data_IF_604126764303
#
_entry.id   IF_604126764303
#
_cell.length_a   1.000
_cell.length_b   1.000
_cell.length_c   1.000
_cell.angle_alpha   90.00
_cell.angle_beta   90.00
_cell.angle_gamma   90.00
#
_symmetry.space_group_name_H-M   'P 1'
#
loop_
_entity.id
_entity.type
_entity.pdbx_description
1 polymer ?
#
# COMPACT_ATOMS: atom_id res chain seq x y z
N UNK A 1 6.93 -15.78 22.89
CA UNK A 1 5.66 -15.68 21.92
C UNK A 1 5.91 -14.21 21.12
N UNK A 2 6.10 -13.47 21.81
CA UNK A 2 6.48 -11.74 20.95
C UNK A 2 7.23 -11.25 19.36
N UNK A 3 8.49 -12.41 19.76
CA UNK A 3 9.51 -12.54 18.63
C UNK A 3 9.36 -13.17 17.55
N UNK A 4 8.45 -14.48 17.31
CA UNK A 4 7.83 -14.84 16.61
C UNK A 4 6.91 -13.91 15.54
N UNK A 5 6.08 -13.96 16.17
CA UNK A 5 4.69 -12.97 15.48
C UNK A 5 5.25 -11.66 14.68
N UNK A 6 6.64 -11.05 15.69
CA UNK A 6 7.43 -9.95 14.44
C UNK A 6 7.95 -10.30 13.02
N UNK A 7 8.70 -11.54 13.29
CA UNK A 7 9.58 -12.41 12.20
C UNK A 7 8.03 -12.67 10.75
N UNK A 8 7.21 -13.31 11.28
CA UNK A 8 6.04 -13.40 10.52
C UNK A 8 5.64 -12.46 9.67
N UNK A 9 5.23 -11.16 10.32
CA UNK A 9 4.57 -9.65 9.91
C UNK A 9 5.83 -9.33 9.06
N UNK A 10 7.06 -9.22 9.58
CA UNK A 10 8.13 -8.90 8.66
C UNK A 10 8.09 -9.98 7.00
N UNK A 11 8.10 -11.17 7.55
CA UNK A 11 7.68 -11.86 6.28
C UNK A 11 6.75 -11.60 5.23
N UNK A 12 5.99 -10.83 5.78
CA UNK A 12 4.26 -10.60 4.93
C UNK A 12 4.56 -9.56 4.45
N UNK A 13 5.52 -8.24 5.27
CA UNK A 13 5.57 -6.68 4.90
C UNK A 13 6.03 -7.54 3.59
N UNK A 14 7.60 -7.70 3.71
CA UNK A 14 8.43 -7.65 2.47
C UNK A 14 7.95 -8.14 1.30
N UNK A 15 7.30 -9.33 1.35
CA UNK A 15 5.86 -10.13 0.66
C UNK A 15 5.22 -9.61 0.29
N UNK A 16 4.14 -8.64 0.42
CA UNK A 16 3.32 -8.27 -0.13
C UNK A 16 3.93 -7.07 -0.54
N UNK A 17 4.64 -6.62 0.22
CA UNK A 17 5.61 -5.18 -0.87
C UNK A 17 6.35 -5.25 -2.01
N UNK A 18 7.13 -6.88 -2.00
CA UNK A 18 7.70 -7.30 -3.45
C UNK A 18 6.41 -6.85 -4.60
N UNK A 19 5.36 -7.64 -3.87
CA UNK A 19 4.46 -8.30 -4.89
C UNK A 19 3.72 -6.98 -5.82
N UNK A 20 3.40 -6.25 -4.92
CA UNK A 20 2.90 -4.41 -5.36
C UNK A 20 3.55 -4.10 -6.16
N UNK A 21 5.30 -3.79 -5.93
CA UNK A 21 6.44 -3.48 -6.55
C UNK A 21 6.33 -3.93 -8.06
N UNK A 22 6.19 -4.98 -7.85
CA UNK A 22 6.53 -6.14 -9.71
C UNK A 22 5.18 -6.06 -10.16
N UNK A 23 3.76 -5.80 -9.25
CA UNK A 23 2.52 -5.54 -10.45
C UNK A 23 2.53 -4.09 -10.78
N UNK A 24 3.11 -2.91 -9.68
CA UNK A 24 3.16 -1.66 -10.56
C UNK A 24 4.38 -1.47 -11.36
N UNK A 25 5.69 -2.39 -11.86
CA UNK A 25 6.49 -2.31 -12.44
C UNK A 25 5.75 -3.12 -14.23
N UNK A 26 5.30 -4.28 -13.76
CA UNK A 26 4.50 -5.32 -14.45
C UNK A 26 3.47 -3.92 -15.77
N UNK A 27 2.59 -3.67 -14.86
CA UNK A 27 1.78 -2.32 -15.23
C UNK A 27 2.40 -1.22 -16.26
N UNK A 28 3.57 -0.83 -15.70
CA UNK A 28 4.44 0.53 -16.47
C UNK A 28 4.92 -0.57 -17.51
N UNK A 29 5.47 -1.45 -17.44
CA UNK A 29 6.18 -1.90 -18.68
C UNK A 29 5.09 -2.77 -19.67
N UNK A 30 4.09 -3.41 -19.10
CA UNK A 30 3.16 -4.59 -19.69
C UNK A 30 2.04 -3.65 -20.88
N UNK A 31 2.05 -2.22 -20.45
CA UNK A 31 1.29 -1.21 -21.19
C UNK A 31 0.06 -1.44 -20.94
N UNK A 32 -0.20 -1.34 -19.10
CA UNK A 32 -1.47 -1.12 -18.80
C UNK A 32 -2.53 -0.28 -19.37
N UNK A 33 -3.70 -0.43 -20.13
CA UNK A 33 -4.55 0.46 -20.59
C UNK A 33 -5.75 0.67 -19.86
N UNK A 34 -5.90 1.80 -18.69
CA UNK A 34 -7.13 2.16 -18.14
C UNK A 34 -8.39 1.47 -19.23
N UNK A 35 -8.13 1.76 -20.40
CA UNK A 35 -9.21 2.00 -21.53
C UNK A 35 -9.73 0.50 -21.32
N UNK A 36 -9.10 -0.07 -21.46
CA UNK A 36 -9.45 -1.75 -21.46
C UNK A 36 -10.39 -2.35 -20.14
N UNK A 37 -9.57 -1.12 -19.11
CA UNK A 37 -10.74 -1.47 -17.25
C UNK A 37 -11.93 -0.81 -17.78
N UNK A 38 -12.13 0.29 -18.06
CA UNK A 38 -13.11 0.67 -18.34
C UNK A 38 -14.16 0.35 -19.01
N UNK A 39 -13.95 -0.51 -20.38
CA UNK A 39 -15.22 -0.99 -20.76
C UNK A 39 -15.04 -2.82 -19.96
N UNK A 40 -14.44 -3.21 -19.35
CA UNK A 40 -14.50 -4.23 -18.25
C UNK A 40 -15.79 -4.45 -17.69
N UNK A 41 -15.19 -3.08 -16.84
CA UNK A 41 -16.21 -2.63 -15.66
C UNK A 41 -17.47 -1.88 -16.39
N UNK A 42 -17.46 -1.70 -17.40
CA UNK A 42 -18.83 -1.36 -17.95
C UNK A 42 -19.63 -2.77 -18.72
N UNK A 43 -19.26 -3.74 -18.58
CA UNK A 43 -19.76 -4.58 -19.73
C UNK A 43 -20.38 -5.44 -18.51
N UNK A 44 -19.20 -5.53 -17.24
CA UNK A 44 -19.66 -6.50 -16.16
C UNK A 44 -20.84 -6.64 -15.23
N UNK A 45 -21.00 -7.64 -14.67
CA UNK A 45 -22.63 -7.61 -13.77
C UNK A 45 -22.17 -7.39 -12.31
N UNK A 46 -21.01 -8.07 -11.87
CA UNK A 46 -20.65 -7.77 -10.88
C UNK A 46 -20.05 -6.47 -9.96
N UNK A 47 -19.80 -5.77 -10.65
CA UNK A 47 -19.65 -4.20 -10.32
C UNK A 47 -20.77 -3.29 -9.98
N UNK A 48 -20.52 -2.25 -8.81
CA UNK A 48 -21.43 -1.64 -8.47
C UNK A 48 -22.27 -0.28 -9.41
N UNK A 49 -23.29 -0.44 -9.78
CA UNK A 49 -23.71 0.66 -10.56
C UNK A 49 -23.24 1.75 -10.60
N UNK A 50 -23.05 2.37 -9.13
CA UNK A 50 -21.98 3.83 -9.20
C UNK A 50 -20.82 3.49 -9.13
N UNK A 51 -19.87 2.51 -9.02
CA UNK A 51 -18.79 2.74 -9.48
C UNK A 51 -18.72 2.59 -10.82
N UNK A 52 -19.39 1.85 -11.80
CA UNK A 52 -19.13 2.40 -13.00
C UNK A 52 -19.53 3.42 -13.57
N UNK A 53 -20.73 4.29 -13.34
CA UNK A 53 -21.19 5.34 -13.46
C UNK A 53 -19.79 6.13 -12.75
N UNK A 54 -19.38 6.54 -11.76
CA UNK A 54 -17.44 6.70 -11.69
C UNK A 54 -16.78 6.11 -12.53
N UNK A 55 -16.39 5.33 -12.52
CA UNK A 55 -15.26 5.10 -14.51
C UNK A 55 -16.12 5.81 -15.60
N UNK A 56 -16.78 5.62 -15.49
CA UNK A 56 -17.43 6.31 -17.00
C UNK A 56 -17.77 7.92 -16.88
N UNK A 57 -17.68 8.18 -15.92
CA UNK A 57 -17.76 9.54 -16.01
C UNK A 57 -16.32 10.45 -15.42
N UNK A 58 -15.56 10.19 -14.90
CA UNK A 58 -14.70 10.74 -13.82
C UNK A 58 -13.26 10.11 -14.78
N UNK A 59 -13.35 8.71 -14.55
CA UNK A 59 -12.20 8.39 -14.96
C UNK A 59 -11.96 8.13 -16.59
N UNK A 60 -13.10 7.95 -17.55
CA UNK A 60 -13.50 8.13 -19.18
C UNK A 60 -12.70 8.80 -19.59
N UNK A 61 -12.39 10.53 -18.92
CA UNK A 61 -12.62 11.68 -19.28
C UNK A 61 -10.95 11.85 -18.51
N UNK A 62 -10.41 10.98 -17.82
CA UNK A 62 -9.08 11.45 -17.38
C UNK A 62 -8.00 10.17 -17.23
N UNK A 63 -8.51 9.19 -18.41
CA UNK A 63 -7.59 8.14 -18.20
C UNK A 63 -6.31 8.05 -17.89
N UNK A 64 -5.37 8.41 -19.00
CA UNK A 64 -3.60 8.84 -18.34
C UNK A 64 -3.30 9.26 -17.30
N UNK A 65 -4.14 10.40 -16.18
CA UNK A 65 -3.43 10.93 -15.35
C UNK A 65 -4.11 9.61 -14.12
N UNK A 66 -5.26 8.69 -14.08
CA UNK A 66 -5.47 7.94 -13.25
C UNK A 66 -4.30 7.03 -13.63
N UNK A 67 -4.26 6.25 -14.93
CA UNK A 67 -3.03 5.29 -15.28
C UNK A 67 -1.60 5.24 -14.47
N UNK A 68 -1.25 6.63 -14.52
CA UNK A 68 0.02 7.16 -13.96
C UNK A 68 -0.27 6.73 -12.55
N UNK A 69 -1.56 7.20 -11.82
CA UNK A 69 -1.44 7.22 -10.39
C UNK A 69 -1.62 6.16 -9.93
N UNK A 70 -2.50 5.18 -10.42
CA UNK A 70 -2.54 3.79 -9.94
C UNK A 70 -1.15 3.16 -9.99
N UNK A 71 -0.42 3.33 -11.24
CA UNK A 71 0.75 2.43 -11.55
C UNK A 71 1.93 2.99 -10.23
N UNK A 72 1.89 4.58 -10.15
CA UNK A 72 2.92 4.85 -9.40
C UNK A 72 2.65 4.85 -7.51
N UNK A 73 1.17 4.67 -7.59
CA UNK A 73 1.00 4.15 -6.09
C UNK A 73 1.05 3.02 -5.86
N UNK A 74 0.77 1.85 -6.67
CA UNK A 74 1.11 0.38 -6.39
C UNK A 74 3.08 0.75 -6.34
N UNK A 75 3.36 1.30 -6.83
CA UNK A 75 5.42 0.73 -7.02
C UNK A 75 5.55 2.10 -5.21
N UNK A 76 4.88 3.09 -4.96
CA UNK A 76 4.91 3.54 -4.11
C UNK A 76 4.68 3.33 -2.56
N UNK A 77 3.61 2.11 -2.60
CA UNK A 77 3.09 1.12 -1.37
C UNK A 77 4.09 -0.08 -1.49
N UNK A 78 4.94 -0.42 -2.27
CA UNK A 78 5.31 -1.86 -2.13
C UNK A 78 7.16 -1.19 -1.62
N UNK A 79 6.97 0.11 -2.14
CA UNK A 79 8.08 0.69 -1.83
C UNK A 79 8.41 1.38 -0.31
N UNK A 80 7.16 1.84 -0.23
CA UNK A 80 6.77 1.88 1.14
C UNK A 80 6.94 0.74 2.16
N UNK A 81 6.33 -0.71 2.40
CA UNK A 81 6.17 -1.65 2.64
C UNK A 81 7.89 -2.04 2.95
N UNK A 82 8.59 -1.79 1.82
CA UNK A 82 10.09 -2.69 1.98
C UNK A 82 10.83 -1.89 2.68
N UNK A 83 10.54 -0.74 2.32
CA UNK A 83 11.60 0.44 3.09
C UNK A 83 11.28 0.92 4.43
N UNK A 84 10.71 0.09 4.77
CA UNK A 84 9.83 0.41 6.55
C UNK A 84 9.77 1.46 6.73
N UNK A 85 9.84 2.62 6.50
CA UNK A 85 9.40 4.13 6.80
C UNK A 85 7.74 4.41 6.48
N UNK A 86 6.82 3.88 5.88
CA UNK A 86 5.94 4.17 6.02
C UNK A 86 5.05 3.12 5.85
N UNK A 87 5.40 2.09 6.18
CA UNK A 87 4.74 0.78 6.45
C UNK A 87 3.28 0.93 6.91
N UNK A 88 2.93 1.87 7.57
CA UNK A 88 1.73 1.64 8.25
C UNK A 88 0.55 2.50 6.54
N UNK A 89 0.93 3.89 6.63
CA UNK A 89 0.39 4.08 5.36
C UNK A 89 0.22 3.45 4.13
N UNK A 90 1.42 3.12 3.81
CA UNK A 90 1.22 1.73 2.61
C UNK A 90 0.56 0.78 2.85
N UNK A 91 0.31 0.11 4.05
CA UNK A 91 -0.35 -1.25 4.33
C UNK A 91 -1.82 -0.11 4.16
N UNK A 92 -2.63 0.71 4.49
CA UNK A 92 -3.44 1.18 4.21
C UNK A 92 -3.60 1.60 2.85
N UNK A 93 -3.52 2.16 2.05
CA UNK A 93 -3.54 2.37 0.70
C UNK A 93 -3.14 1.18 -0.03
N UNK A 94 -2.70 0.05 0.61
CA UNK A 94 -2.57 -1.41 0.09
C UNK A 94 -3.77 -1.88 -0.09
N UNK A 95 -4.56 -2.12 1.01
CA UNK A 95 -6.10 -1.89 1.39
C UNK A 95 -7.00 -1.14 0.08
N UNK A 96 -6.92 -0.32 0.32
CA UNK A 96 -7.30 0.59 -1.06
C UNK A 96 -7.17 0.19 -1.92
N UNK A 97 -6.43 -0.16 -2.56
CA UNK A 97 -6.05 -0.53 -4.16
C UNK A 97 -6.89 -1.92 -4.08
N UNK A 98 -6.53 -2.82 -3.18
CA UNK A 98 -7.25 -3.86 -3.65
C UNK A 98 -8.45 -4.28 -3.19
N UNK A 99 -9.16 -2.99 -2.39
CA UNK A 99 -11.13 -2.93 -2.60
C UNK A 99 -11.62 -2.39 -3.93
N UNK A 100 -10.39 -1.42 -4.34
CA UNK A 100 -10.76 -0.91 -5.79
C UNK A 100 -11.11 -1.97 -6.77
N UNK A 101 -9.87 -2.84 -6.66
CA UNK A 101 -9.85 -4.09 -7.90
C UNK A 101 -10.99 -5.18 -7.77
N UNK A 102 -11.28 -5.46 -6.34
CA UNK A 102 -12.35 -6.37 -6.42
C UNK A 102 -13.61 -5.78 -6.81
N UNK A 103 -13.99 -4.38 -6.45
CA UNK A 103 -14.69 -3.33 -6.71
C UNK A 103 -14.92 -3.22 -8.27
N UNK A 104 -13.59 -3.66 -9.45
CA UNK A 104 -13.76 -3.54 -10.24
C UNK A 104 -13.60 -5.03 -11.18
N UNK A 105 -14.38 -6.07 -10.75
CA UNK A 105 -14.46 -7.51 -10.69
C UNK A 105 -13.22 -8.13 -10.48
N UNK A 106 -12.52 -7.74 -10.00
CA UNK A 106 -11.33 -8.96 -9.93
C UNK A 106 -11.05 -9.20 -8.64
N UNK A 107 -12.34 -9.59 -7.84
CA UNK A 107 -12.93 -10.31 -6.39
C UNK A 107 -11.87 -12.03 -6.29
N UNK A 108 -11.69 -12.72 -7.42
CA UNK A 108 -10.70 -13.83 -7.43
C UNK A 108 -9.21 -13.66 -7.57
N UNK A 109 -8.85 -12.94 -8.20
CA UNK A 109 -7.74 -12.36 -8.42
C UNK A 109 -6.72 -11.84 -6.72
N UNK A 110 -7.87 -10.61 -5.72
CA UNK A 110 -6.36 -9.75 -5.44
C UNK A 110 -6.93 -10.36 -4.01
N UNK A 111 -7.67 -11.35 -3.61
CA UNK A 111 -8.89 -11.51 -2.16
C UNK A 111 -7.04 -12.03 -0.91
N UNK A 112 -6.78 -13.11 -1.98
CA UNK A 112 -5.22 -13.68 -0.85
C UNK A 112 -4.97 -11.76 -0.40
N UNK A 113 -4.14 -11.13 -1.02
CA UNK A 113 -3.21 -10.48 -1.03
C UNK A 113 -3.98 -8.86 0.05
N UNK A 114 -5.57 -8.74 -0.32
CA UNK A 114 -6.38 -8.10 0.26
C UNK A 114 -6.16 -8.29 2.15
N UNK A 115 -6.22 -9.60 2.60
CA UNK A 115 -6.24 -10.25 3.74
C UNK A 115 -4.72 -10.09 4.23
N UNK A 116 -3.96 -9.89 3.73
CA UNK A 116 -2.70 -9.86 4.21
C UNK A 116 -2.44 -8.22 4.40
N UNK A 117 -2.59 -7.50 3.33
CA UNK A 117 -2.62 -5.88 3.70
C UNK A 117 -3.59 -5.42 5.11
N UNK A 118 -5.09 -6.09 4.93
CA UNK A 118 -5.64 -6.16 6.30
C UNK A 118 -4.70 -6.71 7.69
N UNK A 119 -4.08 -7.55 7.50
CA UNK A 119 -3.05 -8.19 8.74
C UNK A 119 -1.94 -7.28 9.14
N UNK A 120 -1.49 -6.55 7.77
CA UNK A 120 -0.38 -5.48 8.58
C UNK A 120 -1.05 -4.50 9.08
N UNK A 121 -2.14 -4.01 8.76
CA UNK A 121 -2.66 -2.82 8.67
C UNK A 121 -3.28 -2.79 10.36
N UNK A 122 -4.09 -4.32 10.82
CA UNK A 122 -4.02 -4.66 12.12
C UNK A 122 -3.17 -4.43 13.07
N UNK A 123 -2.01 -4.96 12.53
CA UNK A 123 -0.78 -4.85 13.64
C UNK A 123 -0.05 -3.56 13.18
N UNK A 124 -0.73 -2.74 13.32
CA UNK A 124 0.10 -1.01 13.75
C UNK A 124 1.32 -1.42 14.58
N UNK A 125 1.08 -1.64 15.75
CA UNK A 125 1.94 -1.58 17.01
C UNK A 125 3.47 -2.36 16.56
N UNK A 126 3.15 -3.24 15.95
CA UNK A 126 4.41 -4.36 15.39
C UNK A 126 5.38 -3.38 13.99
N UNK A 127 4.37 -3.18 13.20
CA UNK A 127 4.73 -2.66 12.22
C UNK A 127 5.78 -1.11 12.82
N UNK A 128 5.19 -0.51 13.55
CA UNK A 128 5.89 0.67 14.45
C UNK A 128 7.15 0.38 15.15
N UNK A 129 7.17 -0.84 15.23
CA UNK A 129 8.74 -1.39 16.35
C UNK A 129 9.45 -1.21 15.10
N UNK A 130 9.51 -2.11 13.85
CA UNK A 130 10.18 -3.06 13.05
C UNK A 130 10.51 -1.67 11.88
N UNK A 131 10.10 -1.01 12.49
CA UNK A 131 9.95 0.67 11.46
C UNK A 131 11.06 1.50 11.84
N UNK A 132 11.86 1.89 10.61
CA UNK A 132 13.15 2.95 11.05
C UNK A 132 13.27 3.96 11.74
N UNK A 133 11.89 4.76 11.76
CA UNK A 133 11.25 5.61 12.88
C UNK A 133 11.54 5.56 14.42
N UNK A 134 11.30 4.30 14.49
CA UNK A 134 11.81 3.44 16.15
C UNK A 134 13.47 3.86 15.82
N UNK A 135 14.37 3.46 15.23
CA UNK A 135 15.53 3.48 15.34
C UNK A 135 16.40 4.91 15.57
N UNK A 136 15.43 5.83 14.57
CA UNK A 136 15.73 7.18 14.24
C UNK A 136 15.38 8.29 15.87
N UNK A 137 14.00 7.74 16.29
CA UNK A 137 13.91 8.55 17.59
C UNK A 137 14.47 8.01 18.57
N UNK A 138 14.97 7.37 18.87
CA UNK A 138 15.51 6.08 19.80
C UNK A 138 17.28 7.07 19.99
N UNK A 139 17.87 7.40 18.24
CA UNK A 139 18.77 7.83 18.55
C UNK A 139 18.65 9.42 19.42
N UNK A 140 17.38 10.05 18.47
CA UNK A 140 17.26 11.01 19.12
C UNK A 140 16.99 11.41 20.74
N UNK A 141 16.57 10.92 21.14
CA UNK A 141 16.32 10.63 22.93
C UNK A 141 17.32 10.25 23.45
N UNK A 142 18.52 9.63 23.22
CA UNK A 142 19.98 9.44 23.73
C UNK A 142 20.66 10.77 23.70
N UNK A 143 20.49 11.55 22.12
CA UNK A 143 21.25 12.89 22.03
C UNK A 143 20.60 13.65 22.58
N UNK A 144 19.71 13.98 23.03
CA UNK A 144 19.16 15.10 24.62
C UNK A 144 19.48 14.37 25.74
N UNK A 145 19.72 13.14 26.11
CA UNK A 145 20.11 12.95 27.05
C UNK A 145 21.21 13.28 27.75
N UNK A 146 22.43 13.27 26.52
CA UNK A 146 23.93 13.52 26.11
C UNK A 146 24.21 15.36 26.19
N UNK A 147 22.74 15.95 25.89
CA UNK A 147 23.25 17.43 25.73
C UNK A 147 23.74 17.70 26.84
N UNK A 148 24.90 18.62 26.81
CA UNK A 148 25.25 18.98 28.43
C UNK A 148 24.07 20.48 28.76
N UNK A 149 23.56 19.90 30.18
CA UNK A 149 22.55 20.61 30.87
C UNK A 149 23.37 22.17 31.06
N UNK A 150 22.91 22.61 30.24
CA UNK A 150 23.42 24.17 30.56
C UNK A 150 22.33 24.86 31.65
N UNK A 151 23.20 24.94 32.96
CA UNK A 151 22.63 25.14 34.02
C UNK A 151 22.34 26.78 33.77
N UNK A 152 21.25 26.84 33.57
CA UNK A 152 21.08 28.45 33.79
C UNK A 152 20.86 28.57 35.19
N UNK A 153 21.72 29.02 35.83
CA UNK A 153 21.67 30.09 36.96
C UNK A 153 20.57 31.24 36.85
#
# INVERSE_FOLDING_TARGET
MRMISKFIILIVRLGSGFYMLFQGWDKITGGFAIDGLVSVIKDNDDSPQWFKFFFETVIAHNLELFKWMVQLGEIAIGLGLILGIFSYAASFFGVFVMLNYILADMIFTYPIQLFFFIILLMNKNILNTISLNHFIKRKQLRNDENAPRSYSG
#
